data_IF_635122081144
#
_entry.id   IF_635122081144
#
_cell.length_a   1.000
_cell.length_b   1.000
_cell.length_c   1.000
_cell.angle_alpha   90.00
_cell.angle_beta   90.00
_cell.angle_gamma   90.00
#
_symmetry.space_group_name_H-M   'P 1'
#
loop_
_entity.id
_entity.type
_entity.pdbx_description
1 polymer ?
#
# COMPACT_ATOMS: atom_id res chain seq x y z
N UNK A 1 9.02 16.04 -15.40
CA UNK A 1 7.81 16.49 -15.05
C UNK A 1 6.94 15.22 -14.81
N UNK A 2 6.97 14.79 -16.19
CA UNK A 2 6.46 12.75 -16.39
C UNK A 2 7.20 12.00 -14.99
N UNK A 3 8.37 12.05 -14.99
CA UNK A 3 8.64 10.89 -13.88
C UNK A 3 8.55 10.98 -11.94
N UNK A 4 7.68 12.58 -12.09
CA UNK A 4 7.53 12.61 -10.34
C UNK A 4 5.98 12.16 -10.50
N UNK A 5 5.34 12.54 -11.99
CA UNK A 5 3.64 12.44 -12.04
C UNK A 5 3.74 10.53 -11.66
N UNK A 6 4.51 10.27 -12.17
CA UNK A 6 4.97 8.42 -12.17
C UNK A 6 4.91 7.84 -10.73
N UNK A 7 6.40 8.14 -10.04
CA UNK A 7 6.39 8.33 -8.17
C UNK A 7 5.20 8.19 -7.51
N UNK A 8 4.51 9.54 -7.71
CA UNK A 8 3.10 10.01 -7.41
C UNK A 8 1.58 8.85 -7.42
N UNK A 9 1.57 8.30 -8.34
CA UNK A 9 0.93 7.16 -9.01
C UNK A 9 1.27 6.20 -8.31
N UNK A 10 2.54 5.65 -8.22
CA UNK A 10 2.88 4.51 -7.23
C UNK A 10 2.50 4.48 -5.87
N UNK A 11 2.76 6.06 -5.08
CA UNK A 11 2.76 6.91 -4.24
C UNK A 11 0.69 6.31 -3.78
N UNK A 12 0.38 6.42 -4.68
CA UNK A 12 -0.78 7.17 -4.58
C UNK A 12 -1.61 5.51 -4.38
N UNK A 13 -1.25 4.15 -5.74
CA UNK A 13 -1.21 2.98 -5.51
C UNK A 13 -0.71 2.09 -3.88
N UNK A 14 0.38 2.69 -3.72
CA UNK A 14 0.61 1.64 -2.26
C UNK A 14 -0.39 2.42 -1.39
N UNK A 15 -0.24 3.61 -1.42
CA UNK A 15 -1.45 4.42 -0.26
C UNK A 15 -3.80 3.72 -0.39
N UNK A 16 -3.41 3.36 -1.53
CA UNK A 16 -4.93 2.49 -1.83
C UNK A 16 -4.49 1.22 -0.92
N UNK A 17 -4.19 -0.08 -1.69
CA UNK A 17 -3.77 -0.96 -0.84
C UNK A 17 -3.58 -1.16 0.49
N UNK A 18 -3.08 0.40 1.18
CA UNK A 18 -3.03 0.38 2.83
C UNK A 18 -4.41 1.07 3.22
N UNK A 19 -4.70 1.76 2.52
CA UNK A 19 -6.26 2.22 2.63
C UNK A 19 -7.41 0.88 2.61
N UNK A 20 -7.14 0.34 1.82
CA UNK A 20 -8.31 -1.09 1.66
C UNK A 20 -7.75 -2.08 2.63
N UNK A 21 -6.83 -2.41 2.96
CA UNK A 21 -6.33 -3.70 4.39
C UNK A 21 -6.77 -2.78 5.59
N UNK A 22 -6.49 -1.78 6.21
CA UNK A 22 -6.92 -0.92 7.04
C UNK A 22 -8.54 -0.61 7.25
N UNK A 23 -9.23 -0.05 6.42
CA UNK A 23 -10.65 -0.40 5.91
C UNK A 23 -10.93 -2.16 6.44
N UNK A 24 -10.68 -2.81 5.98
CA UNK A 24 -11.50 -4.27 6.03
C UNK A 24 -10.86 -4.48 7.70
N UNK A 25 -10.06 -4.08 8.16
CA UNK A 25 -9.97 -4.14 9.61
C UNK A 25 -10.81 -3.79 10.55
N UNK A 26 -10.87 -2.45 10.39
CA UNK A 26 -11.61 -1.46 10.86
C UNK A 26 -13.22 -1.12 10.69
N UNK A 27 -13.32 -2.13 9.57
CA UNK A 27 -15.08 -1.95 9.07
C UNK A 27 -15.89 -2.90 10.60
N UNK A 28 -16.62 -1.85 10.85
CA UNK A 28 -17.71 -2.39 12.42
C UNK A 28 -18.75 -3.30 11.33
N UNK A 29 -18.39 -4.32 11.73
CA UNK A 29 -19.73 -5.50 11.45
C UNK A 29 -20.76 -5.16 11.94
N UNK A 30 -21.20 -4.45 12.89
CA UNK A 30 -22.87 -3.95 13.11
C UNK A 30 -23.26 -2.97 12.35
N UNK A 31 -22.64 -1.74 12.15
CA UNK A 31 -22.87 -1.15 11.11
C UNK A 31 -23.31 -1.29 9.69
N UNK A 32 -22.48 -2.30 9.07
CA UNK A 32 -22.43 -2.91 7.85
C UNK A 32 -23.82 -4.22 7.72
N UNK A 33 -23.97 -4.61 9.15
CA UNK A 33 -25.30 -5.49 8.76
C UNK A 33 -26.09 -4.89 9.09
N UNK A 34 -26.69 -3.55 9.95
CA UNK A 34 -27.76 -2.56 9.79
C UNK A 34 -27.82 -2.37 8.14
N UNK A 35 -27.17 -1.89 7.63
CA UNK A 35 -26.89 -1.13 6.21
C UNK A 35 -27.78 -2.36 5.02
N UNK A 36 -26.77 -3.89 5.61
CA UNK A 36 -27.67 -4.75 4.51
C UNK A 36 -29.07 -5.25 4.59
N UNK A 37 -29.28 -4.99 6.23
CA UNK A 37 -31.00 -5.48 5.98
C UNK A 37 -31.83 -3.89 5.87
N UNK A 38 -31.54 -2.61 5.52
CA UNK A 38 -31.86 -1.71 5.31
C UNK A 38 -31.95 -2.22 3.55
N UNK A 39 -31.60 -3.18 3.12
CA UNK A 39 -31.62 -3.46 1.43
C UNK A 39 -30.32 -2.94 1.01
N UNK A 40 -29.37 -3.00 1.27
CA UNK A 40 -28.23 -2.24 0.65
C UNK A 40 -27.22 -3.84 0.21
N UNK A 41 -27.81 -3.96 -1.59
CA UNK A 41 -26.88 -5.18 -2.07
C UNK A 41 -25.53 -5.32 -1.68
N UNK A 42 -24.65 -3.96 -1.28
CA UNK A 42 -23.09 -4.19 -1.27
C UNK A 42 -22.90 -4.21 0.23
N UNK A 43 -23.67 -3.60 1.08
CA UNK A 43 -23.61 -3.92 2.04
C UNK A 43 -23.52 -5.56 2.67
N UNK A 44 -24.43 -6.47 2.21
CA UNK A 44 -24.48 -7.63 2.20
C UNK A 44 -23.77 -8.41 1.69
N UNK A 45 -22.62 -8.09 0.85
CA UNK A 45 -21.65 -8.88 -0.20
C UNK A 45 -20.66 -8.17 0.90
N UNK A 46 -20.32 -7.78 1.27
CA UNK A 46 -19.38 -7.14 2.04
C UNK A 46 -19.84 -7.78 3.44
N UNK A 47 -20.95 -7.85 4.09
CA UNK A 47 -21.11 -8.31 5.55
C UNK A 47 -20.75 -9.87 5.12
N UNK A 48 -21.16 -10.77 4.14
CA UNK A 48 -20.68 -11.95 4.01
C UNK A 48 -18.97 -12.39 3.83
N UNK A 49 -18.52 -11.28 3.54
CA UNK A 49 -16.56 -11.29 3.34
C UNK A 49 -16.31 -11.20 4.66
N UNK A 50 -16.91 -10.23 5.25
CA UNK A 50 -16.16 -9.57 7.17
C UNK A 50 -16.63 -10.84 8.00
N UNK A 51 -17.69 -11.45 7.64
CA UNK A 51 -18.26 -12.81 8.76
C UNK A 51 -17.48 -13.67 8.83
N UNK A 52 -16.88 -14.27 7.68
CA UNK A 52 -15.68 -15.11 7.10
C UNK A 52 -14.54 -14.60 7.55
N UNK A 53 -13.76 -15.26 8.47
CA UNK A 53 -12.91 -15.24 8.58
C UNK A 53 -11.63 -15.66 7.62
N UNK A 54 -11.90 -16.28 7.24
CA UNK A 54 -11.27 -17.26 6.42
C UNK A 54 -10.86 -16.28 4.90
N UNK A 55 -11.79 -15.56 4.52
CA UNK A 55 -12.09 -14.68 3.37
C UNK A 55 -11.49 -13.20 3.48
N UNK A 56 -11.77 -12.84 5.03
CA UNK A 56 -11.05 -11.85 5.59
C UNK A 56 -9.50 -11.92 5.43
N UNK A 57 -8.81 -13.02 6.10
CA UNK A 57 -7.88 -13.64 6.20
C UNK A 57 -7.24 -13.31 4.71
N UNK A 58 -7.70 -14.03 3.99
CA UNK A 58 -7.52 -13.77 1.94
C UNK A 58 -7.38 -12.35 1.53
N UNK A 59 -8.63 -11.56 2.13
CA UNK A 59 -8.57 -10.36 1.69
C UNK A 59 -6.88 -9.21 1.85
N UNK A 60 -7.15 -9.32 2.96
CA UNK A 60 -5.87 -8.87 3.59
C UNK A 60 -4.47 -9.73 3.47
N UNK A 61 -3.86 -10.76 3.07
CA UNK A 61 -3.07 -11.55 2.57
C UNK A 61 -3.15 -11.16 0.78
N UNK A 62 -4.08 -10.54 0.13
CA UNK A 62 -3.67 -9.83 -1.41
C UNK A 62 -3.61 -8.64 -0.98
N UNK A 63 -3.91 -7.74 -0.25
CA UNK A 63 -3.32 -6.60 -0.07
C UNK A 63 -1.71 -6.28 0.31
N UNK A 64 -1.37 -7.38 1.35
CA UNK A 64 0.11 -7.23 1.74
C UNK A 64 1.30 -7.41 0.46
N UNK A 65 0.57 -8.75 -0.22
CA UNK A 65 1.34 -8.88 -1.80
C UNK A 65 0.66 -7.81 -2.68
N UNK A 66 0.03 -7.07 -2.98
CA UNK A 66 0.02 -5.97 -3.69
C UNK A 66 0.56 -4.75 -2.94
N UNK A 67 0.40 -4.42 -1.65
CA UNK A 67 1.68 -3.44 -1.10
C UNK A 67 3.52 -3.99 -1.49
N UNK A 68 3.84 -5.12 -1.34
CA UNK A 68 5.16 -5.54 -1.32
C UNK A 68 5.59 -5.27 -2.99
N UNK A 69 4.72 -5.81 -4.15
CA UNK A 69 5.41 -5.67 -5.51
C UNK A 69 5.13 -4.53 -5.29
N UNK A 70 3.76 -3.61 -5.32
CA UNK A 70 3.72 -2.13 -5.63
C UNK A 70 5.15 -1.50 -5.01
N UNK A 71 5.44 -1.89 -3.96
CA UNK A 71 6.98 -0.99 -3.13
C UNK A 71 7.89 -1.28 -4.50
N UNK A 72 7.87 -2.67 -4.19
CA UNK A 72 9.21 -3.25 -4.95
C UNK A 72 9.32 -2.27 -6.65
N UNK A 73 8.38 -2.14 -7.17
CA UNK A 73 8.09 -1.60 -8.67
C UNK A 73 8.35 0.21 -8.41
N UNK A 74 8.07 0.66 -7.44
CA UNK A 74 8.06 1.89 -6.90
C UNK A 74 9.92 2.05 -6.38
N UNK A 75 10.43 1.29 -5.86
CA UNK A 75 11.36 1.65 -5.20
C UNK A 75 12.30 1.37 -6.57
N UNK A 76 12.88 0.25 -7.54
CA UNK A 76 13.25 0.02 -8.91
C UNK A 76 13.03 1.32 -9.69
N UNK A 77 11.53 2.09 -9.92
CA UNK A 77 11.70 3.03 -10.79
C UNK A 77 12.68 4.52 -10.15
N UNK A 78 12.19 4.67 -8.78
CA UNK A 78 12.52 5.59 -7.79
C UNK A 78 14.35 5.52 -8.29
N UNK A 79 14.85 4.20 -8.16
CA UNK A 79 16.39 4.13 -8.05
C UNK A 79 16.89 4.30 -9.52
N UNK A 80 16.06 3.79 -10.50
CA UNK A 80 16.43 4.42 -12.24
C UNK A 80 16.33 5.46 -12.32
N UNK A 81 15.60 6.46 -11.79
CA UNK A 81 15.23 7.79 -12.03
C UNK A 81 15.86 8.87 -11.27
N UNK A 82 15.71 9.06 -9.83
CA UNK A 82 16.43 9.62 -9.38
C UNK A 82 17.62 9.20 -8.08
N UNK A 83 18.26 8.22 -8.43
CA UNK A 83 18.59 7.54 -7.39
C UNK A 83 20.56 8.00 -7.70
N UNK A 84 20.66 8.63 -8.65
CA UNK A 84 21.83 9.41 -8.93
C UNK A 84 22.19 10.45 -8.11
N UNK A 85 20.69 11.25 -8.02
CA UNK A 85 20.64 12.94 -7.75
C UNK A 85 20.97 12.47 -6.08
N UNK A 86 20.18 11.27 -5.13
CA UNK A 86 19.91 11.13 -3.79
C UNK A 86 21.19 10.56 -3.35
N UNK A 87 22.13 9.36 -4.13
CA UNK A 87 23.53 9.06 -3.52
C UNK A 87 24.43 9.83 -3.08
N UNK A 88 24.49 11.47 -3.51
CA UNK A 88 25.66 11.76 -2.80
C UNK A 88 24.65 12.85 -1.60
N UNK A 89 23.53 13.21 -2.07
CA UNK A 89 22.97 13.82 -0.64
C UNK A 89 23.18 12.67 0.59
N UNK A 90 22.74 11.64 0.21
CA UNK A 90 22.63 9.94 1.34
C UNK A 90 24.07 10.10 2.08
N UNK A 91 25.07 9.87 0.63
CA UNK A 91 26.51 10.07 1.22
C UNK A 91 27.06 11.25 2.58
N UNK A 92 26.09 12.77 2.28
CA UNK A 92 26.60 13.63 2.72
C UNK A 92 26.12 13.34 4.56
N UNK A 93 24.62 12.88 4.67
CA UNK A 93 23.86 12.83 5.58
C UNK A 93 24.23 11.72 6.40
N UNK A 94 24.61 10.80 5.58
CA UNK A 94 25.05 9.67 6.85
C UNK A 94 26.55 9.99 6.93
N UNK A 95 27.48 10.68 6.60
CA UNK A 95 29.06 10.82 6.62
C UNK A 95 29.84 9.77 6.45
N UNK A 96 29.42 9.33 5.34
CA UNK A 96 30.19 7.85 4.95
C UNK A 96 31.11 8.65 4.11
N UNK A 97 32.34 8.59 4.80
CA UNK A 97 33.78 9.27 4.44
C UNK A 97 34.38 7.92 3.35
N UNK A 98 35.00 8.10 2.38
CA UNK A 98 35.38 7.16 1.52
C UNK A 98 36.46 5.84 2.65
N UNK A 99 36.40 5.60 3.83
CA UNK A 99 37.21 4.65 4.85
C UNK A 99 36.53 3.25 4.78
N UNK A 100 35.08 3.72 3.96
CA UNK A 100 34.70 2.01 3.71
C UNK A 100 35.05 1.43 2.44
N UNK A 101 35.51 1.73 2.12
CA UNK A 101 36.11 1.25 0.34
C UNK A 101 37.29 0.36 0.40
N UNK A 102 37.58 0.31 1.58
CA UNK A 102 38.87 -0.94 1.40
C UNK A 102 38.31 -1.98 1.44
#
# INVERSE_FOLDING_TARGET
MLPWLAILAMVAANALYVAAEFSAVAAQRVQIAQLAEAGNRRAATLLAILEDGTRLDRYIAACQIGITLSSLVAGAYAQATIGFDLAPLLARWFELSAEAAI
#
